data_IF_788467589384
#
_entry.id   IF_788467589384
#
_cell.length_a   1.000
_cell.length_b   1.000
_cell.length_c   1.000
_cell.angle_alpha   90.00
_cell.angle_beta   90.00
_cell.angle_gamma   90.00
#
_symmetry.space_group_name_H-M   'P 1'
#
loop_
_entity.id
_entity.type
_entity.pdbx_description
1 polymer ?
#
# COMPACT_ATOMS: atom_id res chain seq x y z
N UNK A 1 26.95 27.22 -37.77
CA UNK A 1 27.78 26.25 -37.01
C UNK A 1 29.55 26.11 -37.12
N UNK A 2 29.35 26.30 -36.13
CA UNK A 2 31.45 26.32 -36.00
C UNK A 2 31.46 25.50 -34.49
N UNK A 3 32.53 24.89 -34.72
CA UNK A 3 32.92 23.84 -33.56
C UNK A 3 33.44 24.47 -33.00
N UNK A 4 33.60 24.94 -31.87
CA UNK A 4 34.48 25.67 -30.96
C UNK A 4 35.38 24.76 -30.29
N UNK A 5 36.95 24.80 -30.80
CA UNK A 5 37.99 23.72 -30.11
C UNK A 5 38.37 24.12 -28.78
N UNK A 6 38.11 23.26 -27.90
CA UNK A 6 38.43 23.04 -25.93
C UNK A 6 40.16 22.39 -26.20
N UNK A 7 40.74 23.95 -26.88
CA UNK A 7 42.27 23.92 -27.17
C UNK A 7 43.15 24.67 -25.77
N UNK A 8 42.48 24.38 -24.47
CA UNK A 8 42.68 25.44 -23.26
C UNK A 8 43.46 24.71 -22.12
N UNK A 9 43.66 22.88 -22.82
CA UNK A 9 44.30 22.12 -21.44
C UNK A 9 45.43 21.56 -21.61
N UNK A 10 45.89 22.17 -22.74
CA UNK A 10 47.11 21.11 -23.20
C UNK A 10 48.02 21.60 -22.19
N UNK A 11 48.06 22.80 -22.19
CA UNK A 11 49.32 23.26 -21.07
C UNK A 11 49.28 23.11 -19.58
N UNK A 12 48.37 22.93 -19.19
CA UNK A 12 48.03 22.49 -17.62
C UNK A 12 48.17 20.80 -17.24
N UNK A 13 48.15 20.11 -18.20
CA UNK A 13 48.36 18.69 -18.29
C UNK A 13 50.02 18.52 -18.30
N UNK A 14 50.10 19.31 -19.38
CA UNK A 14 51.77 18.96 -18.99
C UNK A 14 52.75 19.26 -17.77
N UNK A 15 52.35 20.45 -17.73
CA UNK A 15 52.68 20.82 -16.44
C UNK A 15 52.37 20.45 -14.73
N UNK A 16 51.55 19.37 -14.99
CA UNK A 16 51.60 18.39 -14.02
C UNK A 16 52.24 17.24 -14.10
N UNK A 17 52.47 17.15 -15.24
CA UNK A 17 53.24 15.89 -15.64
C UNK A 17 55.10 16.20 -15.09
N UNK A 18 55.08 17.00 -14.89
CA UNK A 18 56.57 17.60 -14.57
C UNK A 18 56.72 17.53 -12.77
N UNK A 19 55.76 17.59 -12.30
CA UNK A 19 55.97 17.73 -10.37
C UNK A 19 56.78 16.86 -10.11
N UNK A 20 57.66 17.04 -9.01
CA UNK A 20 58.11 15.92 -8.45
C UNK A 20 57.69 15.03 -7.49
N UNK A 21 56.61 15.13 -7.08
CA UNK A 21 55.52 14.25 -6.22
C UNK A 21 55.06 13.27 -6.77
N UNK A 22 54.71 13.54 -8.16
CA UNK A 22 54.34 12.69 -9.12
C UNK A 22 55.36 11.90 -9.80
N UNK A 23 56.45 12.32 -10.36
CA UNK A 23 57.95 11.42 -10.41
C UNK A 23 58.24 10.59 -9.35
N UNK A 24 57.98 10.90 -7.79
CA UNK A 24 58.37 10.05 -6.61
C UNK A 24 57.28 9.07 -6.94
N UNK A 25 55.78 9.18 -7.11
CA UNK A 25 55.12 8.17 -7.28
C UNK A 25 55.53 6.97 -8.46
N UNK A 26 56.16 7.73 -9.13
CA UNK A 26 56.13 6.50 -10.97
C UNK A 26 57.29 5.77 -10.47
N UNK A 27 58.15 6.25 -9.66
CA UNK A 27 59.13 5.55 -9.34
C UNK A 27 59.02 4.59 -7.75
N UNK A 28 58.14 4.36 -7.54
CA UNK A 28 57.58 3.75 -6.45
C UNK A 28 57.94 2.31 -6.91
N UNK A 29 58.97 1.42 -6.09
CA UNK A 29 59.32 0.15 -6.68
C UNK A 29 57.97 -0.84 -6.57
N UNK A 30 56.88 -0.87 -5.43
CA UNK A 30 56.01 -1.62 -5.11
C UNK A 30 55.08 -1.36 -5.98
N UNK A 31 54.88 0.12 -6.65
CA UNK A 31 53.61 0.20 -7.57
C UNK A 31 54.06 -0.31 -9.04
N UNK A 32 55.42 -0.45 -9.42
CA UNK A 32 55.99 -0.81 -10.35
C UNK A 32 55.79 -2.82 -10.65
N UNK A 33 55.82 -3.12 -8.95
CA UNK A 33 55.58 -4.46 -9.23
C UNK A 33 54.14 -5.10 -9.25
N UNK A 34 53.26 -4.03 -8.85
CA UNK A 34 51.98 -4.26 -9.20
C UNK A 34 51.69 -3.99 -10.87
N UNK A 35 52.28 -3.38 -11.52
CA UNK A 35 51.81 -2.78 -12.55
C UNK A 35 52.30 -4.41 -13.82
N UNK A 36 53.50 -4.92 -13.39
CA UNK A 36 54.17 -6.05 -13.71
C UNK A 36 53.31 -7.41 -13.51
N UNK A 37 52.42 -7.43 -12.73
CA UNK A 37 51.32 -9.02 -12.55
C UNK A 37 50.61 -9.40 -13.38
N UNK A 38 51.50 -10.89 -14.24
CA UNK A 38 50.60 -11.12 -15.21
C UNK A 38 48.92 -11.12 -15.80
N UNK A 39 48.53 -11.31 -14.30
CA UNK A 39 46.88 -11.18 -14.02
C UNK A 39 46.30 -9.72 -14.99
N UNK A 40 47.40 -8.21 -14.39
CA UNK A 40 46.87 -7.24 -14.37
C UNK A 40 47.06 -6.68 -16.14
N UNK A 41 47.91 -7.50 -16.97
CA UNK A 41 47.80 -7.31 -18.26
C UNK A 41 46.71 -8.27 -19.19
N UNK A 42 46.18 -9.04 -18.51
CA UNK A 42 44.35 -9.40 -19.24
C UNK A 42 43.62 -9.31 -19.45
N UNK A 43 43.08 -9.14 -20.71
CA UNK A 43 41.58 -8.66 -20.60
C UNK A 43 40.49 -9.10 -20.18
N UNK A 44 40.71 -10.75 -20.19
CA UNK A 44 39.69 -11.32 -19.21
C UNK A 44 39.61 -11.14 -17.96
N UNK A 45 40.97 -10.62 -17.22
CA UNK A 45 40.68 -10.22 -15.83
C UNK A 45 40.03 -9.09 -15.53
N UNK A 46 40.28 -8.33 -16.17
CA UNK A 46 39.53 -6.63 -16.05
C UNK A 46 37.77 -6.97 -16.56
N UNK A 47 37.59 -7.92 -17.54
CA UNK A 47 36.41 -8.51 -17.62
C UNK A 47 36.02 -9.23 -16.55
N UNK A 48 36.39 -9.91 -16.19
CA UNK A 48 35.99 -10.86 -14.76
C UNK A 48 36.10 -9.82 -13.31
N UNK A 49 36.73 -9.42 -13.79
CA UNK A 49 36.32 -7.94 -11.85
C UNK A 49 35.18 -7.24 -12.15
N UNK A 50 34.95 -6.92 -13.52
CA UNK A 50 33.76 -5.95 -14.03
C UNK A 50 32.71 -6.73 -13.68
N UNK A 51 32.23 -8.14 -14.42
CA UNK A 51 30.98 -9.12 -14.45
C UNK A 51 31.04 -9.11 -12.69
N UNK A 52 31.98 -8.97 -11.92
CA UNK A 52 32.03 -9.71 -10.47
C UNK A 52 31.86 -8.57 -9.57
N UNK A 53 31.77 -7.24 -9.90
CA UNK A 53 31.72 -5.97 -9.43
C UNK A 53 29.97 -5.50 -10.23
N UNK A 54 29.45 -6.11 -11.39
CA UNK A 54 27.98 -5.99 -11.55
C UNK A 54 27.40 -6.54 -10.57
N UNK A 55 27.32 -8.26 -10.66
CA UNK A 55 26.57 -8.88 -9.65
C UNK A 55 26.75 -8.90 -8.12
N UNK A 56 27.96 -8.04 -7.62
CA UNK A 56 27.78 -7.82 -6.20
C UNK A 56 26.87 -6.20 -5.99
N UNK A 57 27.11 -5.34 -6.81
CA UNK A 57 26.00 -4.23 -6.78
C UNK A 57 24.65 -4.50 -7.57
N UNK A 58 24.58 -5.36 -8.45
CA UNK A 58 22.83 -6.28 -8.21
C UNK A 58 22.39 -7.12 -6.89
N UNK A 59 23.20 -7.51 -6.62
CA UNK A 59 22.69 -8.65 -5.27
C UNK A 59 22.65 -7.42 -4.09
N UNK A 60 23.77 -6.07 -3.94
CA UNK A 60 22.84 -4.88 -2.98
C UNK A 60 22.00 -4.36 -3.12
N UNK A 61 22.16 -4.37 -4.83
CA UNK A 61 20.07 -3.49 -4.52
C UNK A 61 19.11 -4.21 -3.92
N UNK A 62 19.41 -5.40 -4.91
CA UNK A 62 18.21 -6.84 -4.65
C UNK A 62 18.37 -6.80 -3.02
N UNK A 63 19.17 -7.46 -2.05
CA UNK A 63 18.92 -7.21 -0.80
C UNK A 63 18.23 -6.22 -0.35
N UNK A 64 19.05 -4.64 -0.63
CA UNK A 64 18.01 -3.87 -0.21
C UNK A 64 16.34 -3.57 -0.25
N UNK A 65 16.28 -3.89 -1.75
CA UNK A 65 14.81 -3.80 -2.16
C UNK A 65 14.39 -4.85 -0.87
N UNK A 66 14.75 -6.12 -0.84
CA UNK A 66 13.93 -7.33 -0.60
C UNK A 66 13.52 -6.85 1.38
N UNK A 67 14.61 -6.53 1.95
CA UNK A 67 14.57 -5.75 3.19
C UNK A 67 13.44 -5.29 3.08
N UNK A 68 13.50 -3.86 2.72
CA UNK A 68 12.78 -2.73 2.38
C UNK A 68 11.34 -3.52 2.06
N UNK A 69 10.80 -4.43 1.10
CA UNK A 69 9.36 -5.36 1.15
C UNK A 69 9.04 -5.91 2.37
N UNK A 70 9.85 -6.42 3.16
CA UNK A 70 9.82 -7.23 4.12
C UNK A 70 9.38 -6.61 5.46
N UNK A 71 9.69 -5.42 5.50
CA UNK A 71 9.52 -4.33 6.43
C UNK A 71 8.25 -3.59 6.42
N UNK A 72 7.94 -3.37 4.92
CA UNK A 72 6.64 -2.75 5.19
C UNK A 72 5.85 -3.89 5.50
N UNK A 73 5.83 -5.09 4.84
CA UNK A 73 4.90 -6.21 4.89
C UNK A 73 4.64 -6.08 6.90
N UNK A 74 5.97 -6.52 7.25
CA UNK A 74 6.35 -6.14 8.56
C UNK A 74 4.60 -5.15 9.30
N UNK A 75 5.52 -4.14 8.76
CA UNK A 75 4.43 -2.74 9.56
C UNK A 75 3.30 -2.97 9.20
N UNK A 76 2.74 -2.68 8.06
CA UNK A 76 1.27 -3.30 7.92
C UNK A 76 0.70 -4.10 8.66
N UNK A 77 0.57 -5.38 8.56
CA UNK A 77 0.74 -6.45 9.42
C UNK A 77 1.17 -6.56 11.17
N UNK A 78 1.74 -5.46 11.86
CA UNK A 78 1.87 -4.89 13.43
C UNK A 78 0.69 -4.42 13.34
N UNK A 79 0.00 -2.89 12.49
CA UNK A 79 -1.37 -2.63 12.84
C UNK A 79 -2.59 -3.27 13.23
N UNK A 80 -3.18 -2.75 14.26
CA UNK A 80 -4.00 -3.39 15.01
C UNK A 80 -5.65 -3.15 14.04
N UNK A 81 -5.58 -2.14 13.69
CA UNK A 81 -6.65 -1.28 12.67
C UNK A 81 -6.82 -1.98 11.15
N UNK A 82 -5.41 -2.23 10.81
CA UNK A 82 -5.41 -3.35 9.76
C UNK A 82 -5.66 -4.92 9.68
N UNK A 83 -5.31 -5.32 10.91
CA UNK A 83 -5.33 -6.97 11.03
C UNK A 83 -7.16 -7.21 11.35
N UNK A 84 -7.50 -6.49 12.36
CA UNK A 84 -8.88 -6.38 12.75
C UNK A 84 -9.83 -5.01 12.83
N UNK A 85 -9.71 -4.75 11.48
CA UNK A 85 -11.01 -3.68 11.37
C UNK A 85 -11.88 -3.59 11.82
N UNK A 86 -12.18 -2.16 12.42
CA UNK A 86 -13.79 -2.27 12.98
C UNK A 86 -14.85 -1.98 11.50
N UNK A 87 -15.76 -3.08 11.48
CA UNK A 87 -17.02 -2.73 10.91
C UNK A 87 -17.98 -2.01 11.64
N UNK A 88 -17.71 -0.62 11.01
CA UNK A 88 -18.57 0.57 11.77
C UNK A 88 -20.05 0.65 10.95
N UNK A 89 -20.69 0.26 10.56
CA UNK A 89 -22.16 0.44 9.81
C UNK A 89 -22.77 1.70 10.62
N UNK A 90 -23.15 3.04 9.93
CA UNK A 90 -24.59 3.57 10.48
C UNK A 90 -25.29 4.16 9.83
N UNK A 91 -26.77 4.06 9.25
CA UNK A 91 -27.36 3.86 8.76
C UNK A 91 -28.99 4.36 8.99
N UNK A 92 -29.80 5.33 8.68
CA UNK A 92 -31.12 6.11 9.18
C UNK A 92 -32.09 4.93 8.90
N UNK A 93 -32.62 4.41 9.92
CA UNK A 93 -33.93 3.95 9.91
C UNK A 93 -35.02 3.85 9.33
N UNK A 94 -35.04 5.29 8.25
CA UNK A 94 -36.05 5.71 6.70
C UNK A 94 -35.05 6.21 6.02
N UNK A 95 -35.07 5.46 5.19
CA UNK A 95 -34.49 5.84 3.58
C UNK A 95 -35.38 6.21 2.54
N UNK A 96 -35.17 7.36 1.64
CA UNK A 96 -36.27 6.77 0.27
C UNK A 96 -35.98 5.78 -0.52
N UNK A 97 -37.34 5.30 -0.66
CA UNK A 97 -37.48 3.91 -1.85
C UNK A 97 -37.21 4.13 -3.09
N UNK A 98 -35.52 3.74 -3.42
CA UNK A 98 -34.94 3.85 -4.73
C UNK A 98 -34.33 2.41 -4.75
N UNK A 99 -34.15 1.85 -6.13
CA UNK A 99 -33.85 0.76 -6.60
C UNK A 99 -32.10 0.44 -5.69
N UNK A 100 -31.29 1.74 -6.25
CA UNK A 100 -29.93 1.46 -5.52
C UNK A 100 -30.21 1.43 -3.97
N UNK A 101 -30.73 1.82 -2.56
CA UNK A 101 -31.43 1.34 -1.83
C UNK A 101 -31.62 0.19 -1.33
N UNK A 102 -32.73 -0.22 -1.81
CA UNK A 102 -33.27 -1.72 -2.19
C UNK A 102 -32.17 -2.61 -2.36
N UNK A 103 -31.22 -2.47 -2.96
CA UNK A 103 -29.50 -3.28 -3.32
C UNK A 103 -29.10 -3.36 -2.08
N UNK A 104 -28.62 -1.79 -1.79
CA UNK A 104 -27.57 -1.54 -0.50
C UNK A 104 -28.16 -2.32 1.04
N UNK A 105 -29.69 -2.14 0.92
CA UNK A 105 -30.05 -2.94 1.80
C UNK A 105 -30.72 -4.33 1.85
N UNK A 106 -31.07 -5.12 1.17
CA UNK A 106 -30.81 -6.53 0.52
C UNK A 106 -30.20 -7.84 1.25
N UNK A 107 -28.91 -7.75 1.63
CA UNK A 107 -28.12 -8.57 1.71
C UNK A 107 -28.09 -8.82 3.55
N UNK A 108 -28.60 -7.62 4.04
CA UNK A 108 -28.88 -7.59 5.46
C UNK A 108 -30.55 -8.28 5.91
N UNK A 109 -31.58 -8.17 4.90
CA UNK A 109 -32.32 -8.86 4.94
C UNK A 109 -32.69 -10.08 4.54
N UNK A 110 -31.85 -10.47 3.67
CA UNK A 110 -31.02 -11.92 3.55
C UNK A 110 -30.79 -12.51 4.36
N UNK A 111 -29.75 -12.14 5.50
CA UNK A 111 -29.54 -12.25 6.90
C UNK A 111 -30.39 -12.20 7.83
N UNK A 112 -31.70 -11.87 7.07
CA UNK A 112 -32.87 -11.84 8.25
C UNK A 112 -32.22 -11.07 9.40
N UNK A 113 -31.58 -10.36 9.48
CA UNK A 113 -30.96 -8.85 9.98
C UNK A 113 -32.17 -7.74 10.84
N UNK A 114 -32.48 -7.44 9.39
CA UNK A 114 -33.74 -6.48 9.57
C UNK A 114 -35.09 -6.56 8.22
N UNK A 115 -36.02 -5.97 8.19
CA UNK A 115 -37.02 -6.23 7.95
C UNK A 115 -37.44 -4.77 6.93
N UNK A 116 -37.71 -5.22 5.76
CA UNK A 116 -37.74 -3.94 4.82
C UNK A 116 -39.36 -3.23 4.51
N UNK A 117 -39.57 -2.37 5.27
CA UNK A 117 -41.62 -1.96 5.03
C UNK A 117 -41.69 -1.29 3.79
N UNK A 118 -42.14 -0.72 2.78
CA UNK A 118 -42.28 0.35 2.20
C UNK A 118 -43.44 0.79 2.85
N UNK A 119 -43.10 2.26 2.97
CA UNK A 119 -44.20 3.36 3.49
C UNK A 119 -45.11 4.41 2.11
N UNK A 120 -45.95 4.26 2.04
CA UNK A 120 -46.97 4.95 1.39
C UNK A 120 -46.21 6.80 1.42
N UNK A 121 -45.87 7.43 0.94
CA UNK A 121 -45.87 8.87 1.11
C UNK A 121 -45.27 8.74 -0.21
N UNK A 122 -45.29 10.44 -0.62
CA UNK A 122 -44.31 11.26 -1.74
C UNK A 122 -43.27 12.11 -0.95
N UNK A 123 -42.03 11.70 -0.86
CA UNK A 123 -41.58 10.80 -1.87
C UNK A 123 -41.80 9.22 -0.99
N UNK A 124 -41.69 7.89 -1.64
CA UNK A 124 -42.03 6.71 -1.28
C UNK A 124 -40.34 6.53 -0.46
N UNK A 125 -40.72 6.03 0.55
CA UNK A 125 -39.83 5.95 2.54
C UNK A 125 -40.29 3.91 2.22
N UNK A 126 -38.56 4.00 2.74
CA UNK A 126 -38.45 2.52 3.15
C UNK A 126 -38.03 2.48 4.86
N UNK A 127 -39.02 1.97 5.87
CA UNK A 127 -38.69 1.72 6.82
C UNK A 127 -38.00 0.49 7.03
N UNK A 128 -36.79 0.70 7.56
CA UNK A 128 -35.62 -0.26 8.26
C UNK A 128 -36.41 -0.43 9.42
N UNK A 129 -36.50 -2.37 9.72
CA UNK A 129 -36.87 -2.64 11.23
C UNK A 129 -35.86 -3.78 11.60
N UNK A 130 -35.18 -3.61 12.15
CA UNK A 130 -34.39 -4.81 12.78
C UNK A 130 -35.32 -5.86 13.71
N UNK A 131 -34.54 -7.34 13.08
CA UNK A 131 -35.12 -8.24 14.03
C UNK A 131 -34.68 -8.78 15.47
N UNK A 132 -34.84 -9.73 16.20
CA UNK A 132 -34.41 -10.14 17.04
C UNK A 132 -32.63 -10.43 16.91
N UNK A 133 -32.28 -10.92 15.34
CA UNK A 133 -31.03 -10.99 15.17
C UNK A 133 -30.61 -10.04 14.70
N UNK A 134 -30.80 -9.05 14.30
CA UNK A 134 -30.22 -7.84 14.27
C UNK A 134 -30.26 -6.87 14.96
N UNK A 135 -30.82 -6.84 16.08
CA UNK A 135 -30.66 -6.13 17.67
C UNK A 135 -29.59 -6.97 18.44
N UNK A 136 -28.76 -7.78 17.86
CA UNK A 136 -27.93 -8.88 18.69
C UNK A 136 -26.35 -7.47 18.10
N UNK A 137 -26.63 -7.01 16.63
CA UNK A 137 -25.85 -6.41 15.92
C UNK A 137 -25.80 -4.89 16.01
N UNK A 138 -26.73 -4.32 16.18
CA UNK A 138 -27.14 -3.04 15.61
C UNK A 138 -27.66 -2.76 17.02
N UNK A 139 -27.64 -1.75 17.45
CA UNK A 139 -28.05 -0.72 18.48
C UNK A 139 -28.92 0.81 17.65
N UNK A 140 -30.38 1.18 17.96
CA UNK A 140 -31.18 1.54 17.90
C UNK A 140 -30.76 2.97 18.28
N UNK A 141 -30.48 4.54 17.69
CA UNK A 141 -29.98 5.58 18.42
C UNK A 141 -31.16 6.13 17.56
N UNK A 142 -31.92 6.58 18.45
CA UNK A 142 -33.18 7.55 17.62
C UNK A 142 -33.62 7.12 16.38
N UNK A 143 -33.16 8.04 15.44
CA UNK A 143 -33.43 7.71 14.02
C UNK A 143 -32.37 6.88 13.12
N UNK A 144 -31.37 6.33 13.81
CA UNK A 144 -30.48 5.67 13.18
C UNK A 144 -30.04 4.53 13.85
N UNK A 145 -29.63 3.60 12.77
CA UNK A 145 -29.30 2.47 13.18
C UNK A 145 -27.64 2.17 13.22
N UNK A 146 -26.73 1.66 14.82
CA UNK A 146 -25.63 1.82 14.63
C UNK A 146 -24.95 0.25 14.87
N UNK A 147 -23.72 -0.13 14.66
CA UNK A 147 -22.60 -1.14 14.24
C UNK A 147 -21.51 -0.94 14.94
N UNK A 148 -21.13 -1.58 15.69
CA UNK A 148 -19.44 -1.50 15.74
C UNK A 148 -19.08 -2.95 16.60
N UNK A 149 -18.72 -3.62 15.14
CA UNK A 149 -18.11 -4.90 15.31
C UNK A 149 -16.86 -5.52 14.50
N UNK A 150 -16.14 -6.21 15.23
CA UNK A 150 -14.91 -6.70 14.51
C UNK A 150 -15.05 -6.73 13.19
N UNK A 151 -14.43 -6.49 12.05
CA UNK A 151 -14.65 -6.82 10.47
C UNK A 151 -14.50 -8.72 10.35
N UNK A 152 -13.55 -9.18 11.28
CA UNK A 152 -13.45 -10.31 11.13
C UNK A 152 -11.07 -10.00 11.14
N UNK A 153 -10.32 -11.03 11.21
CA UNK A 153 -9.03 -10.83 10.81
C UNK A 153 -8.15 -10.81 9.57
N UNK A 154 -7.66 -10.05 8.64
CA UNK A 154 -7.22 -10.39 7.72
C UNK A 154 -5.33 -10.37 7.96
N UNK A 155 -4.86 -10.62 6.81
CA UNK A 155 -3.11 -10.46 7.08
C UNK A 155 -2.03 -10.48 5.77
N UNK A 156 -2.14 -9.17 5.78
CA UNK A 156 -1.17 -9.20 4.29
C UNK A 156 -0.01 -10.16 4.04
N UNK A 157 -0.34 -10.31 2.67
CA UNK A 157 0.95 -11.53 2.34
C UNK A 157 1.71 -11.36 1.45
N UNK A 158 1.87 -9.85 0.85
CA UNK A 158 2.67 -9.57 -0.14
C UNK A 158 3.04 -8.12 -0.55
N UNK A 159 4.48 -7.41 -0.42
CA UNK A 159 4.14 -6.32 -1.37
C UNK A 159 4.67 -6.53 -2.27
N UNK A 160 3.44 -5.42 -3.21
CA UNK A 160 3.30 -5.81 -4.70
C UNK A 160 4.50 -4.40 -4.96
N UNK A 161 3.95 -3.07 -4.78
CA UNK A 161 4.98 -1.81 -4.80
C UNK A 161 5.23 -1.05 -3.62
N UNK A 162 6.45 -0.19 -3.59
CA UNK A 162 6.79 0.85 -2.76
C UNK A 162 6.78 2.20 -3.81
N UNK A 163 6.04 3.03 -3.43
CA UNK A 163 6.40 4.76 -4.37
C UNK A 163 6.24 5.77 -2.71
N UNK A 164 7.19 6.54 -3.25
CA UNK A 164 7.61 7.74 -2.65
C UNK A 164 8.75 7.72 -2.07
N UNK A 165 9.13 9.05 -0.87
CA UNK A 165 10.40 9.56 -0.23
C UNK A 165 10.71 8.58 1.00
N UNK A 166 11.59 8.71 1.57
CA UNK A 166 12.13 8.20 2.90
C UNK A 166 11.41 9.18 4.20
N UNK A 167 10.27 9.76 3.79
CA UNK A 167 9.75 10.15 5.07
C UNK A 167 7.91 9.84 4.78
N UNK A 168 7.80 9.20 3.47
CA UNK A 168 6.47 8.92 2.78
C UNK A 168 6.22 8.11 1.98
N UNK A 169 5.31 6.78 2.08
CA UNK A 169 5.87 5.82 1.26
C UNK A 169 3.81 5.42 1.01
N UNK A 170 3.89 5.33 -0.28
CA UNK A 170 2.31 4.16 -0.33
C UNK A 170 3.22 2.89 -1.24
N UNK A 171 2.39 2.26 -0.15
CA UNK A 171 2.85 0.84 -0.21
C UNK A 171 1.70 0.08 -0.63
N UNK A 172 1.30 -0.78 -2.11
CA UNK A 172 0.74 -1.52 -2.82
C UNK A 172 1.03 -2.77 -2.47
N UNK A 173 0.05 -3.98 -1.58
CA UNK A 173 0.30 -4.94 -1.28
C UNK A 173 -1.22 -5.99 -1.23
N UNK A 174 -0.92 -7.12 -1.19
CA UNK A 174 -2.07 -8.13 -1.53
C UNK A 174 -2.40 -7.96 -0.23
N UNK A 175 -3.53 -9.03 0.35
CA UNK A 175 -3.44 -9.46 1.91
C UNK A 175 -4.99 -10.51 1.34
N UNK A 176 -5.29 -11.14 2.35
CA UNK A 176 -6.52 -12.04 2.89
C UNK A 176 -6.69 -12.26 3.89
N UNK A 177 -8.47 -12.14 3.78
CA UNK A 177 -9.00 -12.68 5.23
C UNK A 177 -8.79 -13.90 5.68
N UNK A 178 -8.51 -14.04 7.16
CA UNK A 178 -8.32 -15.54 7.81
C UNK A 178 -9.62 -15.65 8.35
N UNK A 179 -10.08 -14.74 8.86
CA UNK A 179 -11.56 -14.58 9.89
C UNK A 179 -12.34 -13.79 9.06
N UNK A 180 -13.66 -13.89 9.02
CA UNK A 180 -14.78 -13.30 8.75
C UNK A 180 -15.61 -13.45 10.01
N UNK A 181 -16.05 -12.02 10.64
CA UNK A 181 -17.43 -11.88 11.26
C UNK A 181 -18.51 -12.22 10.32
N UNK A 182 -19.63 -13.03 10.70
CA UNK A 182 -21.00 -12.89 9.91
C UNK A 182 -21.61 -11.31 9.75
N UNK A 183 -21.20 -10.58 10.52
CA UNK A 183 -21.75 -9.35 10.03
C UNK A 183 -21.84 -8.59 9.14
N UNK A 184 -19.99 -9.18 8.09
CA UNK A 184 -19.52 -8.80 7.15
C UNK A 184 -20.96 -8.92 5.98
N UNK A 185 -21.64 -10.35 5.70
CA UNK A 185 -22.23 -10.46 4.72
C UNK A 185 -23.23 -9.36 4.72
N UNK A 186 -23.54 -8.17 5.35
CA UNK A 186 -24.55 -6.91 5.38
C UNK A 186 -24.16 -6.07 4.08
N UNK A 187 -22.47 -6.78 3.38
CA UNK A 187 -22.13 -5.92 2.33
C UNK A 187 -22.75 -6.96 0.79
N UNK A 188 -23.41 -7.57 1.15
CA UNK A 188 -23.39 -8.78 -0.12
C UNK A 188 -22.63 -9.37 -0.81
N UNK A 189 -22.95 -9.02 -2.23
CA UNK A 189 -21.43 -9.28 -2.86
C UNK A 189 -20.10 -8.48 -3.13
N UNK A 190 -20.10 -7.41 -2.06
CA UNK A 190 -19.00 -6.48 -1.44
C UNK A 190 -17.85 -7.18 -0.57
N UNK A 191 -19.06 -8.34 0.39
CA UNK A 191 -18.49 -8.96 1.44
C UNK A 191 -16.78 -9.59 1.16
N UNK A 192 -16.07 -9.57 1.91
CA UNK A 192 -14.96 -9.99 1.75
C UNK A 192 -15.14 -11.36 1.76
N UNK A 193 -14.20 -12.90 0.98
CA UNK A 193 -14.28 -13.95 0.95
C UNK A 193 -12.78 -14.26 1.95
N UNK A 194 -12.74 -15.35 2.33
CA UNK A 194 -11.98 -16.07 3.24
C UNK A 194 -11.00 -17.00 2.46
N UNK A 195 -9.40 -16.57 2.74
CA UNK A 195 -8.66 -17.34 1.51
C UNK A 195 -8.59 -16.52 0.24
N UNK A 196 -9.45 -15.84 -0.18
CA UNK A 196 -9.65 -14.85 -1.72
C UNK A 196 -8.49 -14.18 -1.11
N UNK A 197 -7.27 -13.66 -2.16
CA UNK A 197 -6.69 -12.64 -2.30
C UNK A 197 -7.00 -10.79 -3.02
N UNK A 198 -7.02 -10.14 -2.61
CA UNK A 198 -7.36 -8.33 -2.74
C UNK A 198 -6.16 -8.19 -2.29
N UNK A 199 -6.32 -6.59 -3.26
CA UNK A 199 -5.00 -5.64 -3.22
C UNK A 199 -5.45 -4.34 -1.90
N UNK A 200 -4.50 -3.82 -1.29
CA UNK A 200 -4.55 -3.03 -0.73
C UNK A 200 -3.38 -1.76 -0.82
N UNK A 201 -4.27 -0.51 -0.28
CA UNK A 201 -3.30 0.55 -0.45
C UNK A 201 -2.71 0.75 1.14
N UNK A 202 -1.62 0.98 1.07
CA UNK A 202 -1.10 2.03 2.81
C UNK A 202 -0.60 3.21 2.33
N UNK A 203 -0.97 4.12 2.91
CA UNK A 203 -0.12 5.29 2.72
C UNK A 203 0.29 5.35 4.40
N UNK A 204 1.82 5.62 4.43
CA UNK A 204 2.72 5.33 5.40
C UNK A 204 3.56 6.30 6.00
N UNK A 205 3.68 7.06 7.11
CA UNK A 205 4.68 8.07 7.23
C UNK A 205 5.77 7.78 8.18
N UNK A 206 6.97 8.21 8.06
CA UNK A 206 7.93 7.29 8.92
C UNK A 206 8.00 8.74 10.28
N UNK A 207 7.73 8.48 11.34
CA UNK A 207 7.30 9.44 12.41
C UNK A 207 8.00 8.73 13.76
N UNK A 208 8.72 8.95 14.52
CA UNK A 208 9.50 9.05 15.87
C UNK A 208 10.52 7.51 15.59
N UNK A 209 10.84 7.43 14.40
CA UNK A 209 11.88 6.28 14.21
C UNK A 209 11.05 5.19 13.95
N UNK A 210 9.86 5.15 13.39
CA UNK A 210 9.19 3.87 13.06
C UNK A 210 8.09 4.19 11.69
N UNK A 211 7.93 3.41 11.08
CA UNK A 211 6.68 3.82 10.43
C UNK A 211 5.75 3.67 11.09
N UNK A 212 4.49 4.56 10.35
CA UNK A 212 3.30 4.36 10.99
C UNK A 212 1.88 4.55 9.97
N UNK A 213 0.93 3.79 10.10
CA UNK A 213 0.74 3.82 8.75
C UNK A 213 -0.80 4.61 9.04
N UNK A 214 -0.97 6.31 8.04
CA UNK A 214 -1.56 7.06 8.61
C UNK A 214 -3.04 6.63 7.65
N UNK A 215 -3.15 6.33 6.57
CA UNK A 215 -4.16 5.74 5.71
C UNK A 215 -4.33 4.63 5.38
N UNK A 216 -5.12 3.34 5.19
CA UNK A 216 -5.31 2.29 3.91
C UNK A 216 -6.41 2.57 3.51
N UNK A 217 -6.55 2.09 2.13
CA UNK A 217 -7.71 1.77 1.30
C UNK A 217 -8.23 0.55 0.86
N UNK A 218 -9.22 -0.30 1.09
CA UNK A 218 -9.31 -1.43 0.51
C UNK A 218 -10.55 -1.80 0.17
N UNK A 219 -11.00 -2.89 -0.74
CA UNK A 219 -12.50 -3.05 -0.84
C UNK A 219 -13.48 -2.68 0.31
N UNK A 220 -13.35 -3.84 1.60
CA UNK A 220 -14.17 -3.59 2.55
C UNK A 220 -14.49 -1.73 2.85
N UNK A 221 -13.07 -1.19 3.10
CA UNK A 221 -13.54 -0.20 3.51
C UNK A 221 -14.48 1.25 2.29
N UNK A 222 -14.28 0.74 1.27
CA UNK A 222 -15.20 1.42 0.00
C UNK A 222 -16.75 0.98 0.01
N UNK A 223 -17.00 -0.44 0.53
CA UNK A 223 -18.05 -0.77 0.54
C UNK A 223 -18.83 -0.14 1.71
N UNK A 224 -18.22 0.01 3.29
CA UNK A 224 -18.46 0.46 4.01
C UNK A 224 -18.96 1.87 3.84
N UNK A 225 -18.33 2.88 2.90
CA UNK A 225 -17.85 4.06 2.53
C UNK A 225 -19.52 4.15 2.15
N UNK A 226 -20.23 3.23 1.23
CA UNK A 226 -21.31 2.85 0.32
C UNK A 226 -22.27 2.86 1.16
N UNK A 227 -22.48 2.41 2.39
CA UNK A 227 -23.17 1.66 3.33
C UNK A 227 -23.64 3.25 3.73
N UNK A 228 -22.55 4.33 4.33
CA UNK A 228 -23.23 5.11 4.99
C UNK A 228 -23.44 6.45 4.09
N UNK A 229 -23.51 6.04 2.80
CA UNK A 229 -24.05 7.37 2.15
C UNK A 229 -25.23 6.96 1.95
N UNK A 230 -25.86 5.92 2.64
CA UNK A 230 -27.55 5.84 2.73
C UNK A 230 -28.09 6.65 3.68
N UNK A 231 -29.33 7.65 2.88
CA UNK A 231 -30.08 8.55 3.24
C UNK A 231 -29.31 9.88 3.26
N UNK A 232 -28.06 9.84 2.77
CA UNK A 232 -27.83 11.17 1.94
C UNK A 232 -28.67 11.32 0.57
N UNK A 233 -29.25 12.77 0.59
CA UNK A 233 -29.67 13.22 -0.78
C UNK A 233 -28.74 12.71 -1.95
N UNK A 234 -29.03 12.18 -3.09
CA UNK A 234 -27.83 11.65 -4.36
C UNK A 234 -27.63 13.14 -5.09
N UNK A 235 -26.95 14.12 -4.18
CA UNK A 235 -26.19 15.46 -4.45
C UNK A 235 -24.89 14.76 -5.67
N UNK A 236 -25.56 14.88 -7.04
CA UNK A 236 -25.11 14.63 -8.40
C UNK A 236 -23.85 14.70 -8.06
N UNK A 237 -23.07 13.86 -8.21
CA UNK A 237 -21.52 14.25 -8.67
C UNK A 237 -21.07 14.99 -10.03
N UNK A 238 -20.95 15.75 -10.49
CA UNK A 238 -20.59 16.30 -11.67
C UNK A 238 -19.90 15.22 -12.94
#
# INVERSE_FOLDING_TARGET
>A
MSPLRFSRFAPLVAKLRSHPLLQKVGNNPLLRRLGSHPLLGQKRFWIATGIGLLVLTSLVVWTRRSLRRAEMLRVVNEQVGFRNPPLQAMFPRVVPDTPANRTLLEPGARLRLWSLHPRSGNPALLEVRLTSAGLRLFSGAGSQFMAIVGAGSREATQVLEIRGDDRNRQVRFRYRWTQLHPAAGIFGDAAPEIGREYEGEALLAYENERWRVLHWTTPLEEAIARFRELGSPMERRP
#
